data_IF_134798291443
#
_entry.id   IF_134798291443
#
_cell.length_a   1.000
_cell.length_b   1.000
_cell.length_c   1.000
_cell.angle_alpha   90.00
_cell.angle_beta   90.00
_cell.angle_gamma   90.00
#
_symmetry.space_group_name_H-M   'P 1'
#
loop_
_entity.id
_entity.type
_entity.pdbx_description
1 polymer ?
#
# COMPACT_ATOMS: atom_id res chain seq x y z
N UNK A 1 -0.14 -18.21 -27.82
CA UNK A 1 0.07 -16.76 -27.82
C UNK A 1 -0.99 -16.38 -29.25
N UNK A 2 -1.40 -16.76 -29.80
CA UNK A 2 -2.71 -16.51 -30.93
C UNK A 2 -4.05 -16.88 -30.39
N UNK A 3 -4.05 -18.25 -29.36
CA UNK A 3 -5.39 -18.51 -28.71
C UNK A 3 -5.51 -18.07 -27.66
N UNK A 4 -4.63 -17.25 -26.62
CA UNK A 4 -4.66 -16.44 -25.23
C UNK A 4 -5.59 -14.84 -26.02
N UNK A 5 -4.82 -14.53 -27.30
CA UNK A 5 -5.39 -13.69 -27.62
C UNK A 5 -7.19 -13.58 -28.49
N UNK A 6 -7.29 -14.56 -28.62
CA UNK A 6 -8.27 -15.09 -29.27
C UNK A 6 -9.62 -15.15 -28.04
N UNK A 7 -8.76 -15.67 -27.30
CA UNK A 7 -9.93 -15.98 -25.90
C UNK A 7 -10.14 -14.54 -24.99
N UNK A 8 -9.10 -12.99 -25.50
CA UNK A 8 -9.51 -11.67 -24.66
C UNK A 8 -10.64 -11.10 -25.51
N UNK A 9 -10.51 -11.55 -26.86
CA UNK A 9 -11.83 -11.03 -27.85
C UNK A 9 -13.09 -11.64 -27.67
N UNK A 10 -13.13 -12.95 -27.19
CA UNK A 10 -14.50 -13.36 -26.54
C UNK A 10 -15.01 -12.69 -25.14
N UNK A 11 -14.23 -11.91 -24.00
CA UNK A 11 -14.58 -11.28 -23.13
C UNK A 11 -15.78 -10.18 -23.44
N UNK A 12 -17.06 -10.13 -23.06
CA UNK A 12 -17.62 -8.65 -23.32
C UNK A 12 -16.49 -7.75 -22.93
N UNK A 13 -16.16 -6.47 -23.57
CA UNK A 13 -15.34 -5.51 -23.02
C UNK A 13 -16.33 -4.63 -21.86
N UNK A 14 -15.94 -5.37 -20.83
CA UNK A 14 -17.06 -4.85 -19.73
C UNK A 14 -15.60 -4.82 -18.51
N UNK A 15 -15.46 -3.95 -17.83
CA UNK A 15 -14.71 -3.34 -16.68
C UNK A 15 -14.14 -4.43 -16.08
N UNK A 16 -13.46 -5.08 -15.65
CA UNK A 16 -13.29 -5.61 -14.28
C UNK A 16 -13.25 -5.41 -13.30
N UNK A 17 -14.72 -5.70 -12.23
CA UNK A 17 -14.88 -5.18 -11.10
C UNK A 17 -14.14 -5.98 -10.10
N UNK A 18 -13.59 -5.10 -9.43
CA UNK A 18 -12.60 -5.43 -8.30
C UNK A 18 -13.08 -4.92 -6.75
N UNK A 19 -13.13 -5.52 -5.96
CA UNK A 19 -13.36 -4.80 -4.16
C UNK A 19 -11.98 -4.76 -3.93
N UNK A 20 -12.07 -3.21 -3.29
CA UNK A 20 -10.96 -2.72 -2.52
C UNK A 20 -11.41 -3.13 -1.53
N UNK A 21 -10.64 -3.61 -0.46
CA UNK A 21 -11.27 -4.35 0.95
C UNK A 21 -10.56 -3.11 1.89
N UNK A 22 -11.09 -2.29 2.54
CA UNK A 22 -9.71 -0.82 3.24
C UNK A 22 -10.74 -0.57 3.86
N UNK A 23 -10.66 0.06 5.22
CA UNK A 23 -11.03 0.90 6.63
C UNK A 23 -10.79 2.24 6.05
N UNK A 24 -9.84 2.63 5.13
CA UNK A 24 -9.40 4.24 4.89
C UNK A 24 -10.03 4.82 3.90
N UNK A 25 -10.87 5.65 3.65
CA UNK A 25 -11.38 6.41 2.81
C UNK A 25 -10.13 7.36 1.96
N UNK A 26 -9.46 7.29 2.19
CA UNK A 26 -8.12 8.14 1.64
C UNK A 26 -7.58 7.26 0.42
N UNK A 27 -7.07 5.84 1.06
CA UNK A 27 -6.33 4.57 -0.14
C UNK A 27 -7.90 4.62 -0.95
N UNK A 28 -8.93 4.41 -0.76
CA UNK A 28 -9.59 4.01 -1.91
C UNK A 28 -9.74 5.23 -3.42
N UNK A 29 -9.96 6.76 -2.55
CA UNK A 29 -9.77 7.65 -3.42
C UNK A 29 -8.38 7.59 -4.22
N UNK A 30 -7.05 7.72 -3.64
CA UNK A 30 -5.91 7.48 -4.51
C UNK A 30 -5.91 6.67 -5.50
N UNK A 31 -6.38 5.46 -4.70
CA UNK A 31 -6.38 4.37 -6.12
C UNK A 31 -7.65 4.64 -7.08
N UNK A 32 -8.41 4.84 -7.13
CA UNK A 32 -9.33 5.19 -8.08
C UNK A 32 -8.59 6.63 -9.06
N UNK A 33 -7.85 7.17 -8.13
CA UNK A 33 -7.52 8.32 -9.03
C UNK A 33 -6.11 7.74 -10.10
N UNK A 34 -5.43 6.92 -9.57
CA UNK A 34 -4.68 6.48 -9.94
C UNK A 34 -5.09 5.45 -11.37
N UNK A 35 -6.09 4.55 -11.24
CA UNK A 35 -6.46 3.79 -11.96
C UNK A 35 -7.17 4.62 -13.31
N UNK A 36 -8.02 5.86 -12.94
CA UNK A 36 -8.51 6.69 -13.39
C UNK A 36 -7.72 7.45 -14.87
N UNK A 37 -6.23 7.76 -14.60
CA UNK A 37 -5.37 8.00 -15.42
C UNK A 37 -4.83 6.89 -16.37
N UNK A 38 -5.22 5.98 -16.37
CA UNK A 38 -4.44 5.08 -17.11
C UNK A 38 -5.44 4.61 -18.07
N UNK A 39 -7.00 4.66 -18.47
CA UNK A 39 -7.19 4.17 -19.31
C UNK A 39 -8.75 5.10 -19.26
N UNK A 40 -8.92 5.26 -20.16
CA UNK A 40 -10.97 5.49 -20.85
C UNK A 40 -11.42 4.76 -21.70
N UNK A 41 -12.11 4.20 -21.59
CA UNK A 41 -12.92 3.84 -20.15
C UNK A 41 -11.94 3.16 -19.75
N UNK A 42 -12.38 3.08 -18.07
CA UNK A 42 -11.86 2.31 -17.32
C UNK A 42 -11.45 0.80 -17.54
N UNK A 43 -10.54 0.24 -17.19
CA UNK A 43 -10.17 -0.95 -17.23
C UNK A 43 -10.69 -1.80 -16.08
N UNK A 44 -10.73 -1.56 -14.93
CA UNK A 44 -11.02 -1.67 -13.62
C UNK A 44 -12.27 -1.12 -12.95
N UNK A 45 -13.18 -1.49 -12.47
CA UNK A 45 -14.49 -0.52 -11.51
C UNK A 45 -13.92 -1.27 -10.12
N UNK A 46 -13.08 -0.19 -9.25
CA UNK A 46 -13.43 -0.37 -7.85
C UNK A 46 -14.61 -0.47 -7.22
N UNK A 47 -15.04 -1.27 -6.69
CA UNK A 47 -15.86 -0.93 -5.79
C UNK A 47 -15.56 -0.76 -4.48
N UNK A 48 -15.89 -0.04 -2.42
CA UNK A 48 -15.53 -0.07 -1.77
C UNK A 48 -16.42 -1.24 -1.19
N UNK A 49 -15.46 -2.14 -0.44
CA UNK A 49 -15.41 -3.16 0.23
C UNK A 49 -15.54 -2.92 1.85
N UNK A 50 -16.68 -1.95 2.71
CA UNK A 50 -15.76 -1.28 3.95
C UNK A 50 -16.46 -2.64 5.01
N UNK A 51 -15.15 -3.28 5.14
CA UNK A 51 -15.05 -4.09 6.21
C UNK A 51 -13.65 -4.61 6.99
N UNK A 52 -13.85 -4.47 7.83
CA UNK A 52 -12.88 -4.42 8.95
C UNK A 52 -12.37 -5.83 9.44
N UNK A 53 -11.05 -6.43 9.06
CA UNK A 53 -10.79 -7.64 8.11
C UNK A 53 -9.35 -7.90 9.60
N UNK A 54 -9.45 -8.96 10.09
CA UNK A 54 -8.46 -9.62 10.73
C UNK A 54 -6.67 -8.73 9.91
N UNK A 55 -6.07 -8.09 10.94
CA UNK A 55 -4.64 -8.04 10.26
C UNK A 55 -3.88 -9.14 10.94
N UNK A 56 -3.99 -10.04 10.23
CA UNK A 56 -2.54 -11.02 11.20
C UNK A 56 -1.35 -10.53 11.56
N UNK A 57 -0.42 -11.13 12.37
CA UNK A 57 1.18 -10.81 12.25
C UNK A 57 1.93 -11.44 12.05
N UNK A 58 2.51 -10.79 10.86
CA UNK A 58 3.21 -11.77 10.15
C UNK A 58 4.61 -10.77 9.51
N UNK A 59 6.17 -10.98 9.63
CA UNK A 59 7.18 -10.53 9.56
C UNK A 59 7.63 -10.31 7.81
N UNK A 60 7.02 -10.85 6.93
CA UNK A 60 6.70 -10.78 5.86
C UNK A 60 5.57 -9.75 5.45
N UNK A 61 5.81 -8.55 4.81
CA UNK A 61 4.58 -8.14 4.68
C UNK A 61 3.58 -8.19 4.08
N UNK A 62 4.09 -9.14 3.09
CA UNK A 62 3.24 -9.75 1.98
C UNK A 62 2.24 -10.78 2.68
N UNK A 63 2.24 -11.69 3.63
CA UNK A 63 1.73 -12.25 4.11
C UNK A 63 0.28 -11.80 4.44
N UNK A 64 0.04 -10.27 5.48
CA UNK A 64 -0.81 -9.76 5.88
C UNK A 64 -2.17 -9.27 4.50
N UNK A 65 -1.67 -8.92 3.73
CA UNK A 65 -2.37 -8.09 2.81
C UNK A 65 -3.09 -9.39 1.79
N UNK A 66 -2.22 -10.77 1.89
CA UNK A 66 -2.66 -11.89 0.92
C UNK A 66 -4.17 -12.35 2.21
N UNK A 67 -3.44 -12.50 2.79
CA UNK A 67 -4.70 -13.31 4.08
C UNK A 67 -5.57 -12.30 4.11
N UNK A 68 -6.14 -11.20 4.04
CA UNK A 68 -6.92 -9.67 3.69
C UNK A 68 -7.52 -9.54 3.15
N UNK A 69 -6.55 -10.16 1.49
CA UNK A 69 -7.59 -10.30 0.20
C UNK A 69 -8.39 -11.27 -0.18
N UNK A 70 -7.61 -12.14 0.28
CA UNK A 70 -7.95 -14.12 0.66
C UNK A 70 -9.83 -13.75 1.18
N UNK A 71 -9.74 -13.13 1.93
CA UNK A 71 -10.78 -12.95 3.17
C UNK A 71 -12.30 -12.21 2.22
N UNK A 72 -11.49 -11.14 1.97
CA UNK A 72 -12.23 -10.14 1.53
C UNK A 72 -12.94 -10.70 0.32
N UNK A 73 -11.94 -11.75 -0.81
CA UNK A 73 -12.61 -12.29 -2.26
C UNK A 73 -13.65 -13.32 -1.81
N UNK A 74 -13.35 -13.35 -0.18
CA UNK A 74 -14.94 -14.76 0.16
C UNK A 74 -15.96 -13.92 0.41
N UNK A 75 -16.01 -12.89 1.34
CA UNK A 75 -17.24 -11.93 1.57
C UNK A 75 -17.63 -11.65 0.65
N UNK A 76 -16.75 -10.89 -0.62
CA UNK A 76 -17.32 -10.21 -1.72
C UNK A 76 -18.25 -11.30 -2.34
N UNK A 77 -17.91 -12.49 -2.77
CA UNK A 77 -17.73 -13.14 -3.52
C UNK A 77 -17.72 -12.85 -4.84
N UNK A 78 -16.19 -12.60 -5.37
CA UNK A 78 -15.67 -12.08 -6.07
C UNK A 78 -14.29 -11.43 -6.31
N UNK A 79 -13.88 -10.82 -6.93
CA UNK A 79 -12.57 -10.87 -6.73
C UNK A 79 -12.15 -9.18 -5.71
N UNK A 80 -11.57 -9.52 -5.18
CA UNK A 80 -10.57 -8.35 -3.93
C UNK A 80 -8.89 -8.07 -4.21
N UNK A 81 -8.85 -7.27 -3.57
CA UNK A 81 -7.75 -6.44 -3.60
C UNK A 81 -7.53 -5.35 -1.85
N UNK A 82 -6.19 -5.93 -1.46
CA UNK A 82 -6.23 -5.67 -0.15
C UNK A 82 -4.97 -4.72 -0.55
N UNK A 83 -4.33 -3.78 0.75
CA UNK A 83 -2.98 -2.95 0.33
C UNK A 83 -2.48 -3.10 1.82
N UNK A 84 -1.56 -2.87 2.06
CA UNK A 84 -0.75 -2.53 3.42
C UNK A 84 0.56 -1.56 2.93
N UNK A 85 1.06 -1.12 3.99
CA UNK A 85 1.78 -0.11 4.04
C UNK A 85 2.77 -0.33 5.37
N UNK A 86 4.74 -0.76 4.87
CA UNK A 86 5.43 -0.96 5.88
C UNK A 86 6.32 0.24 5.59
N UNK A 87 6.53 0.49 7.14
CA UNK A 87 7.97 1.27 7.02
C UNK A 87 9.14 0.62 7.80
N UNK A 88 9.90 0.71 7.11
CA UNK A 88 11.32 -0.03 7.44
C UNK A 88 12.50 0.42 7.88
N UNK A 89 12.73 0.61 9.28
CA UNK A 89 13.59 2.25 9.78
C UNK A 89 15.30 0.98 9.88
N UNK A 90 15.84 1.18 9.19
CA UNK A 90 17.52 0.10 8.94
C UNK A 90 18.25 0.02 9.83
N UNK A 91 18.24 1.36 11.21
CA UNK A 91 18.60 1.20 12.26
C UNK A 91 18.02 -0.45 13.65
N UNK A 92 16.44 0.02 12.88
CA UNK A 92 16.12 -1.13 14.05
C UNK A 92 15.53 -2.53 13.16
N UNK A 93 16.66 -2.61 12.40
CA UNK A 93 16.40 -3.98 11.44
C UNK A 93 15.43 -4.44 10.84
N UNK A 94 14.94 -3.04 10.01
CA UNK A 94 13.44 -3.34 9.52
C UNK A 94 12.36 -2.53 10.04
N UNK A 95 12.56 -2.87 11.50
CA UNK A 95 11.12 -2.88 12.19
C UNK A 95 10.69 -0.76 12.65
N UNK A 96 9.61 -0.57 12.32
CA UNK A 96 8.45 -1.56 12.71
C UNK A 96 7.97 -2.50 11.62
N UNK A 97 8.18 -1.95 10.52
CA UNK A 97 7.96 -2.75 9.46
C UNK A 97 6.39 -2.48 9.05
N UNK A 98 5.70 -3.71 8.88
CA UNK A 98 4.17 -3.63 8.82
C UNK A 98 3.51 -2.73 9.89
N UNK A 99 4.02 -3.36 11.18
CA UNK A 99 3.21 -2.33 12.29
C UNK A 99 3.45 -0.92 12.73
N UNK A 100 4.11 -0.08 11.41
CA UNK A 100 4.30 1.14 11.32
C UNK A 100 3.03 2.05 11.95
N UNK A 101 1.52 1.87 11.61
CA UNK A 101 0.53 2.29 12.35
C UNK A 101 0.12 2.36 13.51
N UNK A 102 0.49 1.18 14.43
CA UNK A 102 0.42 1.21 15.95
C UNK A 102 1.50 2.11 16.58
N UNK A 103 2.75 2.28 15.75
CA UNK A 103 3.90 2.72 16.30
C UNK A 103 3.22 4.35 15.95
N UNK A 104 2.70 5.03 15.20
CA UNK A 104 2.54 6.52 14.30
C UNK A 104 0.82 6.52 15.58
N UNK A 105 0.71 5.55 15.89
CA UNK A 105 -0.93 6.24 16.69
C UNK A 105 -0.48 6.31 17.99
N UNK A 106 0.92 5.17 18.39
CA UNK A 106 1.34 5.59 20.11
C UNK A 106 2.13 6.67 19.99
N UNK A 107 3.45 6.70 19.22
CA UNK A 107 4.30 7.59 19.42
C UNK A 107 4.09 9.00 18.46
N UNK A 108 3.69 9.06 17.75
CA UNK A 108 3.43 10.04 16.97
C UNK A 108 5.07 10.09 15.74
N UNK A 109 4.62 11.74 15.32
CA UNK A 109 5.98 11.68 14.02
C UNK A 109 7.20 11.63 14.85
N UNK A 110 6.83 12.43 15.78
CA UNK A 110 8.23 12.97 16.96
C UNK A 110 9.01 12.03 17.70
N UNK A 111 7.90 11.00 18.21
CA UNK A 111 8.61 9.86 19.04
C UNK A 111 8.83 9.24 18.25
N UNK A 112 8.51 8.43 17.27
CA UNK A 112 9.09 7.83 16.04
C UNK A 112 10.47 8.09 15.42
N UNK A 113 10.56 9.60 15.55
CA UNK A 113 12.29 10.41 15.23
C UNK A 113 13.11 9.67 16.13
N UNK A 114 12.56 10.35 17.53
CA UNK A 114 13.08 9.92 19.05
C UNK A 114 13.36 8.74 19.65
N UNK A 115 13.22 7.89 18.59
CA UNK A 115 13.08 5.91 19.00
C UNK A 115 14.43 5.93 17.98
N UNK A 116 14.83 6.77 16.72
CA UNK A 116 15.90 6.93 15.88
C UNK A 116 16.96 7.70 16.35
N UNK A 117 16.87 8.63 17.47
CA UNK A 117 17.85 10.10 17.92
C UNK A 117 18.76 9.12 18.27
N UNK A 118 19.08 7.92 18.96
CA UNK A 118 19.99 7.19 19.67
C UNK A 118 21.13 5.93 18.38
N UNK A 119 20.60 6.61 16.86
CA UNK A 119 21.36 5.34 16.02
C UNK A 119 21.81 6.56 15.14
N UNK A 120 23.25 6.35 14.45
CA UNK A 120 23.56 7.37 13.74
C UNK A 120 23.11 7.12 12.42
N UNK A 121 22.45 6.25 11.70
CA UNK A 121 21.57 5.74 10.32
C UNK A 121 19.99 5.96 10.49
N UNK A 122 19.99 6.53 10.05
CA UNK A 122 18.33 7.33 9.68
C UNK A 122 17.61 6.97 8.45
N UNK A 123 18.14 6.19 7.77
CA UNK A 123 17.84 5.49 6.16
C UNK A 123 16.85 4.79 6.60
N UNK A 124 15.73 4.52 6.00
CA UNK A 124 14.25 3.39 5.89
C UNK A 124 13.54 3.32 4.64
N UNK A 125 12.71 2.38 4.38
CA UNK A 125 12.42 1.67 2.85
C UNK A 125 11.50 1.44 3.36
N UNK A 126 10.27 2.57 2.73
CA UNK A 126 8.41 2.37 2.16
C UNK A 126 8.14 1.46 1.71
N UNK A 127 7.34 0.47 1.95
CA UNK A 127 7.19 -0.66 1.33
C UNK A 127 5.16 -0.62 1.13
N UNK A 128 5.10 -0.51 0.14
CA UNK A 128 3.60 -0.49 -0.49
C UNK A 128 3.33 -2.01 -0.91
N UNK A 129 2.51 -2.78 -0.24
CA UNK A 129 2.57 -4.40 -0.81
C UNK A 129 0.46 -4.41 -1.04
N UNK A 130 0.71 -4.51 -2.80
CA UNK A 130 -0.85 -4.93 -3.01
C UNK A 130 -0.82 -6.41 -3.10
N UNK A 131 -2.06 -6.51 -2.44
CA UNK A 131 -2.43 -8.08 -2.89
C UNK A 131 -3.94 -8.31 -3.51
N UNK A 132 -3.93 -9.14 -4.67
CA UNK A 132 -5.20 -8.79 -5.30
C UNK A 132 -5.28 -10.43 -5.63
N UNK A 133 -6.98 -10.98 -5.31
CA UNK A 133 -7.56 -12.00 -5.70
C UNK A 133 -8.30 -12.26 -6.61
N UNK A 134 -8.50 -12.75 -8.18
CA UNK A 134 -9.45 -12.52 -9.06
C UNK A 134 -10.09 -13.34 -8.68
N UNK A 135 -10.94 -14.51 -8.13
CA UNK A 135 -11.88 -14.95 -7.64
C UNK A 135 -12.06 -15.44 -6.27
N UNK A 136 -12.99 -16.53 -5.35
CA UNK A 136 -13.07 -16.78 -4.50
C UNK A 136 -11.79 -18.04 -4.64
N UNK A 137 -11.15 -18.98 -3.64
CA UNK A 137 -10.12 -19.65 -3.92
C UNK A 137 -9.16 -19.28 -4.94
N UNK A 138 -8.95 -18.55 -5.74
CA UNK A 138 -7.38 -18.37 -6.34
C UNK A 138 -6.60 -17.95 -5.18
N UNK A 139 -5.70 -18.46 -6.18
CA UNK A 139 -4.12 -18.02 -5.37
C UNK A 139 -4.20 -16.71 -5.57
N UNK A 140 -3.58 -15.55 -4.59
CA UNK A 140 -3.36 -13.93 -4.42
C UNK A 140 -1.92 -13.40 -4.95
N UNK A 141 -1.87 -12.79 -5.95
CA UNK A 141 -1.54 -11.82 -6.59
C UNK A 141 -0.45 -10.88 -5.61
N UNK A 142 0.99 -10.86 -5.92
CA UNK A 142 1.28 -10.23 -4.82
C UNK A 142 1.91 -8.79 -5.59
N UNK A 143 1.62 -7.37 -5.89
CA UNK A 143 2.55 -6.34 -6.27
C UNK A 143 3.23 -5.38 -5.12
N UNK A 144 4.68 -5.00 -4.99
CA UNK A 144 5.10 -4.03 -4.48
C UNK A 144 6.02 -2.90 -5.27
N UNK A 145 5.55 -2.07 -4.19
CA UNK A 145 6.21 -0.67 -4.56
C UNK A 145 7.36 -0.06 -3.36
N UNK A 146 7.94 -0.12 -3.51
CA UNK A 146 9.87 -0.24 -2.91
C UNK A 146 9.88 1.77 -2.94
N UNK A 147 10.29 2.34 -1.88
CA UNK A 147 10.74 3.72 -1.73
C UNK A 147 12.07 3.79 -0.86
N UNK A 148 13.29 3.99 -1.27
CA UNK A 148 14.31 4.22 -0.05
C UNK A 148 14.10 5.35 0.69
N UNK A 149 14.71 5.66 1.43
CA UNK A 149 14.60 7.59 1.89
C UNK A 149 15.16 7.48 3.21
N UNK A 150 15.26 8.89 3.58
CA UNK A 150 15.95 8.87 5.70
C UNK A 150 14.59 9.35 6.00
N UNK A 151 14.55 9.37 7.20
CA UNK A 151 14.06 9.99 8.24
C UNK A 151 14.61 11.62 8.98
N UNK A 152 13.62 12.50 8.41
CA UNK A 152 14.07 13.71 9.17
C UNK A 152 13.14 14.21 10.52
N UNK A 153 14.06 15.16 11.12
CA UNK A 153 13.17 15.91 12.59
C UNK A 153 12.29 16.19 12.08
N UNK A 154 11.10 16.44 12.54
CA UNK A 154 9.95 16.96 12.04
C UNK A 154 10.04 18.44 12.81
N UNK A 155 10.47 18.50 13.79
CA UNK A 155 11.06 19.94 14.26
C UNK A 155 12.04 21.26 13.47
N UNK A 156 12.67 20.29 12.86
CA UNK A 156 13.93 20.86 11.58
C UNK A 156 12.91 21.40 10.82
N UNK A 157 12.91 22.82 11.03
CA UNK A 157 12.62 24.06 9.92
C UNK A 157 13.34 24.20 8.34
N UNK A 158 14.37 22.85 8.40
CA UNK A 158 14.46 22.61 7.10
C UNK A 158 13.33 21.73 6.20
N UNK A 159 12.92 20.83 7.07
CA UNK A 159 12.32 20.12 6.24
C UNK A 159 10.59 20.27 6.97
N UNK A 160 10.28 21.62 6.52
CA UNK A 160 8.96 21.82 6.47
C UNK A 160 7.62 20.96 5.82
N UNK A 161 6.77 20.45 6.00
CA UNK A 161 5.60 19.71 5.45
C UNK A 161 5.41 20.31 4.61
N UNK A 162 5.68 20.71 2.82
CA UNK A 162 4.83 21.44 2.22
C UNK A 162 3.79 20.34 1.72
N UNK A 163 2.31 21.01 2.28
CA UNK A 163 1.14 20.56 1.11
C UNK A 163 1.01 20.60 -0.18
N UNK A 164 1.25 19.60 -0.49
CA UNK A 164 1.42 19.89 -2.42
C UNK A 164 2.32 20.02 -3.26
N UNK A 165 3.63 19.31 -2.54
CA UNK A 165 4.61 19.35 -3.41
C UNK A 165 5.31 17.91 -3.79
N UNK A 166 5.00 17.58 -5.33
CA UNK A 166 5.33 16.46 -6.12
C UNK A 166 6.74 17.18 -5.75
N UNK A 167 7.91 15.92 -5.52
CA UNK A 167 9.63 16.64 -5.46
C UNK A 167 9.74 15.94 -7.17
N UNK A 168 9.44 16.54 -8.06
CA UNK A 168 10.29 16.27 -9.40
C UNK A 168 11.65 16.71 -9.13
N UNK A 169 12.55 15.82 -9.55
CA UNK A 169 14.18 16.14 -9.57
C UNK A 169 14.71 15.89 -8.34
N UNK A 170 15.61 14.57 -8.21
CA UNK A 170 16.55 14.27 -7.84
C UNK A 170 17.23 14.57 -6.23
N UNK A 171 16.29 14.66 -5.88
CA UNK A 171 16.10 14.90 -4.06
C UNK A 171 16.20 13.86 -3.27
N UNK A 172 16.77 13.69 -2.11
CA UNK A 172 17.03 12.09 -1.30
C UNK A 172 15.23 12.03 -0.92
N UNK A 173 14.53 11.21 -1.21
CA UNK A 173 12.92 10.73 -0.25
C UNK A 173 13.48 11.13 0.84
N UNK A 174 12.29 11.63 1.67
CA UNK A 174 12.25 12.49 3.51
C UNK A 174 10.92 11.92 3.46
N UNK A 175 10.60 10.53 4.37
CA UNK A 175 9.83 10.35 5.38
C UNK A 175 9.91 11.68 6.63
N UNK A 176 8.37 11.96 6.43
CA UNK A 176 7.88 12.62 7.16
C UNK A 176 7.12 11.43 7.96
N UNK A 177 7.71 11.23 8.86
CA UNK A 177 6.77 10.43 10.02
C UNK A 177 5.94 10.96 10.37
#
# INVERSE_FOLDING_TARGET
MVLLLLLLLLLPASALKVNFCTGNAMKIREMKSILETHSNPPLIELSHLKVDLPEIQAEDAAVIPKHKATLGAQLASGACVCEDTSLCLHALGGMPGPFIKFFQKSLGNKGLWDVLDAYPVKTATAVCTLAFVPAVHADPIVFEGVVEGTLVNPEDPKWKFHEGRQDEVGRPVVFYS
#
